data_IF_943065512342
#
_entry.id   IF_943065512342
#
_cell.length_a   1.000
_cell.length_b   1.000
_cell.length_c   1.000
_cell.angle_alpha   90.00
_cell.angle_beta   90.00
_cell.angle_gamma   90.00
#
_symmetry.space_group_name_H-M   'P 1'
#
loop_
_entity.id
_entity.type
_entity.pdbx_description
1 polymer ?
#
# COMPACT_ATOMS: atom_id res chain seq x y z
N UNK A 1 -14.06 -12.28 19.70
CA UNK A 1 -14.22 -12.54 18.84
C UNK A 1 -13.59 -11.71 18.52
N UNK A 2 -13.03 -11.62 18.44
CA UNK A 2 -13.05 -10.86 17.68
C UNK A 2 -12.06 -11.47 16.73
N UNK A 3 -11.11 -11.85 16.97
CA UNK A 3 -10.30 -12.05 16.13
C UNK A 3 -9.61 -12.52 15.21
N UNK A 4 -10.77 -13.27 14.39
CA UNK A 4 -10.53 -13.48 13.10
C UNK A 4 -10.37 -12.02 12.35
N UNK A 5 -11.06 -11.01 12.72
CA UNK A 5 -10.72 -9.79 11.94
C UNK A 5 -8.79 -9.63 12.33
N UNK A 6 -8.58 -9.74 12.95
CA UNK A 6 -7.31 -9.52 12.91
C UNK A 6 -6.47 -9.69 11.96
N UNK A 7 -6.80 -9.93 10.63
CA UNK A 7 -6.09 -9.91 9.80
C UNK A 7 -5.19 -9.01 9.05
N UNK A 8 -3.89 -9.07 8.87
CA UNK A 8 -3.11 -7.89 8.64
C UNK A 8 -3.53 -7.73 6.91
N UNK A 9 -3.63 -6.66 6.60
CA UNK A 9 -3.21 -6.14 4.91
C UNK A 9 -2.19 -5.42 4.79
N UNK A 10 -1.95 -5.27 3.23
CA UNK A 10 -0.89 -4.70 3.05
C UNK A 10 -1.16 -3.82 1.82
N UNK A 11 -0.86 -3.04 1.41
CA UNK A 11 -0.89 -1.91 0.14
C UNK A 11 -0.20 -2.13 -0.77
N UNK A 12 -0.02 -2.51 -1.89
CA UNK A 12 1.14 -2.88 -2.98
C UNK A 12 0.66 -1.73 -3.78
N UNK A 13 1.85 -1.13 -4.14
CA UNK A 13 1.82 -0.06 -5.35
C UNK A 13 2.76 -0.30 -6.68
N UNK A 14 1.77 -0.23 -7.90
CA UNK A 14 2.60 -0.74 -8.79
C UNK A 14 3.46 0.84 -9.35
N UNK A 15 5.01 0.97 -9.75
CA UNK A 15 4.97 2.15 -10.14
C UNK A 15 5.63 1.66 -11.07
N UNK A 16 5.51 2.65 -12.85
CA UNK A 16 6.01 1.88 -13.97
C UNK A 16 7.17 1.64 -14.43
N UNK A 17 8.34 2.27 -13.76
CA UNK A 17 9.61 2.23 -13.39
C UNK A 17 10.31 0.95 -12.54
N UNK A 18 9.77 0.18 -11.83
CA UNK A 18 9.71 -0.46 -10.90
C UNK A 18 9.19 -1.93 -11.42
N UNK A 19 9.84 -3.21 -11.22
CA UNK A 19 9.51 -4.40 -11.56
C UNK A 19 8.64 -5.08 -9.84
N UNK A 20 9.27 -4.59 -8.90
CA UNK A 20 8.87 -5.18 -7.35
C UNK A 20 7.55 -3.71 -7.07
N UNK A 21 6.95 -4.08 -6.78
CA UNK A 21 5.60 -3.15 -6.03
C UNK A 21 6.44 -2.64 -4.92
N UNK A 22 5.94 -1.66 -4.22
CA UNK A 22 6.07 -1.08 -3.29
C UNK A 22 5.13 -1.44 -2.40
N UNK A 23 5.61 -1.89 -1.23
CA UNK A 23 4.72 -2.75 -0.17
C UNK A 23 4.94 -2.15 1.27
N UNK A 24 3.24 -1.46 1.73
CA UNK A 24 3.52 -1.31 2.77
C UNK A 24 1.97 -1.54 3.52
N UNK A 25 2.24 -1.70 4.90
CA UNK A 25 1.20 -2.25 5.79
C UNK A 25 0.02 -1.23 6.27
N UNK A 26 -0.97 -1.97 6.12
CA UNK A 26 -1.88 -1.24 6.31
C UNK A 26 -2.08 -0.80 7.81
N UNK A 27 -1.46 -1.37 8.46
CA UNK A 27 -1.33 -0.71 9.86
C UNK A 27 -0.69 0.45 10.52
N UNK A 28 -0.37 0.33 9.34
CA UNK A 28 0.69 2.16 9.17
C UNK A 28 0.27 3.24 8.40
N UNK A 29 -1.10 3.08 7.90
CA UNK A 29 -1.37 4.03 6.71
C UNK A 29 -2.98 4.83 7.57
N UNK A 30 -2.58 6.12 7.87
CA UNK A 30 -3.81 6.57 8.10
C UNK A 30 -4.86 7.25 6.79
N UNK A 31 -4.24 7.45 5.96
CA UNK A 31 -5.40 7.50 4.75
C UNK A 31 -4.51 7.63 3.43
N UNK A 32 -5.08 7.44 1.96
CA UNK A 32 -4.24 7.43 1.02
C UNK A 32 -4.97 8.27 0.20
N UNK A 33 -4.42 9.11 -0.54
CA UNK A 33 -4.78 9.73 -1.69
C UNK A 33 -4.44 9.58 -2.99
N UNK A 34 -5.15 9.84 -3.82
CA UNK A 34 -4.40 9.13 -5.51
C UNK A 34 -5.04 10.10 -6.42
N UNK A 35 -4.22 10.83 -7.51
CA UNK A 35 -4.50 11.50 -8.28
C UNK A 35 -4.33 10.54 -9.16
N UNK A 36 -5.04 10.37 -10.14
CA UNK A 36 -5.15 9.31 -11.57
C UNK A 36 -4.56 10.49 -12.92
N UNK A 37 -4.88 11.66 -12.92
CA UNK A 37 -4.49 12.50 -13.92
C UNK A 37 -2.84 12.30 -13.99
N UNK A 38 -2.27 12.33 -12.43
CA UNK A 38 -0.90 12.84 -12.48
C UNK A 38 0.14 11.38 -11.89
N UNK A 39 -0.78 10.23 -12.26
CA UNK A 39 -0.50 9.20 -11.17
C UNK A 39 0.15 8.94 -10.27
N UNK A 40 -0.12 10.05 -8.95
CA UNK A 40 0.39 9.96 -7.88
C UNK A 40 -0.22 9.64 -6.94
N UNK A 41 0.21 8.75 -6.31
CA UNK A 41 -0.45 8.01 -4.79
C UNK A 41 0.54 8.65 -3.28
N UNK A 42 -0.73 9.29 -2.66
CA UNK A 42 0.18 9.87 -1.64
C UNK A 42 -0.49 9.44 -0.20
N UNK A 43 0.37 8.68 0.27
CA UNK A 43 -0.02 7.58 1.80
C UNK A 43 0.39 9.02 2.62
N UNK A 44 -0.52 8.97 3.97
CA UNK A 44 -0.03 9.69 5.19
C UNK A 44 -0.03 8.45 5.78
N UNK A 45 1.06 8.36 6.80
CA UNK A 45 1.26 7.30 8.01
C UNK A 45 0.38 8.15 9.36
N UNK A 46 0.20 6.65 10.17
CA UNK A 46 -0.65 7.05 11.79
C UNK A 46 0.71 7.96 12.27
N UNK A 47 2.28 8.09 12.27
CA UNK A 47 2.93 8.97 12.59
C UNK A 47 2.72 10.36 11.74
N UNK A 48 2.34 10.75 10.85
CA UNK A 48 2.02 11.93 10.52
C UNK A 48 2.73 12.10 9.07
N UNK A 49 3.62 11.16 8.98
CA UNK A 49 4.47 11.49 7.96
C UNK A 49 3.87 11.06 6.49
N UNK A 50 4.83 11.43 5.31
CA UNK A 50 3.82 11.41 4.25
C UNK A 50 4.39 10.64 3.07
N UNK A 51 4.38 9.49 2.90
CA UNK A 51 5.01 8.56 1.68
C UNK A 51 4.31 8.93 0.06
N UNK A 52 5.16 10.01 -0.57
CA UNK A 52 4.46 9.96 -1.94
C UNK A 52 5.03 9.40 -3.30
N UNK A 53 4.49 8.55 -3.84
CA UNK A 53 4.36 7.41 -4.40
C UNK A 53 4.35 8.35 -6.10
N UNK A 54 5.21 8.04 -7.08
CA UNK A 54 4.88 8.99 -8.73
C UNK A 54 5.01 7.60 -9.47
N UNK A 55 4.23 8.06 -10.85
CA UNK A 55 4.10 7.17 -11.49
C UNK A 55 3.81 5.81 -11.61
N UNK A 56 2.59 5.71 -10.58
CA UNK A 56 2.07 4.83 -10.45
C UNK A 56 0.92 4.22 -11.14
N UNK A 57 1.01 2.84 -11.46
CA UNK A 57 0.36 2.30 -12.68
C UNK A 57 -0.71 2.12 -11.97
N UNK A 58 -1.01 1.56 -11.02
CA UNK A 58 -2.22 0.68 -10.02
C UNK A 58 -1.30 0.78 -8.41
N UNK A 59 -2.59 0.08 -8.04
CA UNK A 59 -2.09 -0.36 -6.41
C UNK A 59 -3.27 -1.32 -5.70
N UNK A 60 -3.32 -1.67 -5.15
CA UNK A 60 -4.45 -2.53 -4.52
C UNK A 60 -4.24 -3.14 -3.03
N UNK A 61 -4.92 -3.36 -2.32
CA UNK A 61 -5.04 -3.35 -0.81
C UNK A 61 -4.76 -5.09 -0.36
N UNK A 62 -3.92 -6.30 -0.04
CA UNK A 62 -4.39 -7.64 -0.47
C UNK A 62 -3.96 -8.22 0.98
N UNK A 63 -4.80 -9.09 1.50
CA UNK A 63 -3.91 -9.53 2.72
C UNK A 63 -2.85 -9.87 2.99
N UNK A 64 -2.38 -10.30 3.81
CA UNK A 64 -1.01 -10.52 4.26
C UNK A 64 -0.64 -12.48 3.85
N UNK A 65 -1.85 -12.84 4.11
CA UNK A 65 -1.66 -14.54 3.60
C UNK A 65 -1.39 -15.14 2.13
N UNK A 66 -1.74 -13.66 1.06
CA UNK A 66 -1.79 -13.55 -0.17
C UNK A 66 -0.89 -12.96 -0.77
N UNK A 67 0.69 -12.67 0.14
CA UNK A 67 1.82 -12.12 -0.05
C UNK A 67 2.65 -13.05 0.00
N UNK A 68 3.27 -13.87 -0.81
CA UNK A 68 4.41 -14.77 -0.84
C UNK A 68 5.62 -14.17 -0.40
N UNK A 69 6.41 -13.97 0.20
CA UNK A 69 7.18 -13.97 0.91
C UNK A 69 8.63 -15.09 0.61
N UNK A 70 8.29 -15.58 0.84
CA UNK A 70 9.53 -16.55 1.21
C UNK A 70 9.85 -17.63 0.15
N UNK A 71 10.27 -17.18 -0.22
CA UNK A 71 10.79 -17.09 -1.71
C UNK A 71 11.98 -18.53 -1.50
#
# INVERSE_FOLDING_TARGET
MANENNKSYFLLVFEKSYTIPTIISADVIANVFSCADKKIVDITTTDGDIIGLENVESFKMVPAEEINFNM
#
